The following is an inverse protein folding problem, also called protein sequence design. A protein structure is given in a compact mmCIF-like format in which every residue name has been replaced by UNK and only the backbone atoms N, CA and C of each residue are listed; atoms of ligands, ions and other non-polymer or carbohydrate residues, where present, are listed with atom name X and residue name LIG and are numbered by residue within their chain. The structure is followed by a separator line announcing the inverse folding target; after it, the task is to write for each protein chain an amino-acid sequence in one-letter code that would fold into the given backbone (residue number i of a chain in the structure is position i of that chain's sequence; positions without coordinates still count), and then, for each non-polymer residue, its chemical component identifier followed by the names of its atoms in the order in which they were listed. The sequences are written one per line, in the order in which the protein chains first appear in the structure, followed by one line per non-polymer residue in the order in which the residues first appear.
data_IF_707125144378
#
_entry.id   IF_707125144378
#
_cell.length_a   1.000
_cell.length_b   1.000
_cell.length_c   1.000
_cell.angle_alpha   90.00
_cell.angle_beta   90.00
_cell.angle_gamma   90.00
#
_symmetry.space_group_name_H-M   'P 1'
#
loop_
_entity.id
_entity.type
_entity.pdbx_description
1 polymer ?
#
# COMPACT_ATOMS: atom_id res chain seq x y z
N UNK A 1 9.16 -6.32 18.57
CA UNK A 1 10.01 -6.47 19.73
C UNK A 1 11.55 -6.95 19.78
N UNK A 2 12.02 -8.38 19.39
CA UNK A 2 13.14 -8.39 19.44
C UNK A 2 14.02 -7.39 19.22
N UNK A 3 13.99 -6.55 18.14
CA UNK A 3 15.36 -5.10 17.92
C UNK A 3 15.04 -4.46 18.83
N UNK A 4 13.99 -4.05 19.61
CA UNK A 4 14.42 -3.23 21.25
C UNK A 4 14.98 -4.19 22.10
N UNK A 5 15.05 -5.40 22.53
CA UNK A 5 15.20 -6.30 23.53
C UNK A 5 17.10 -6.02 23.23
N UNK A 6 17.51 -6.50 21.71
CA UNK A 6 18.73 -6.24 21.61
C UNK A 6 19.15 -5.22 21.59
N UNK A 7 18.71 -3.85 21.31
CA UNK A 7 19.13 -2.35 21.36
C UNK A 7 18.91 -2.01 23.22
N UNK A 8 18.66 -2.29 23.91
CA UNK A 8 18.24 -2.28 25.27
C UNK A 8 19.66 -3.47 26.05
N UNK A 9 19.88 -4.57 25.63
CA UNK A 9 21.24 -5.01 25.66
C UNK A 9 22.60 -4.36 25.07
N UNK A 10 22.50 -3.60 24.65
CA UNK A 10 23.43 -2.88 24.11
C UNK A 10 23.79 -1.93 24.32
N UNK A 11 22.88 -1.27 25.34
CA UNK A 11 22.80 0.29 25.80
C UNK A 11 22.55 1.74 24.42
N UNK A 12 22.51 0.82 23.25
CA UNK A 12 21.87 1.87 21.92
C UNK A 12 20.65 2.59 21.98
N UNK A 13 20.79 3.91 21.30
CA UNK A 13 19.73 4.80 21.67
C UNK A 13 18.60 4.09 20.41
N UNK A 14 17.37 3.70 20.53
CA UNK A 14 16.19 3.18 19.32
C UNK A 14 15.58 4.45 19.20
N UNK A 15 15.61 4.84 17.77
CA UNK A 15 14.47 5.71 16.84
C UNK A 15 12.88 4.81 17.05
N UNK A 16 12.57 5.16 17.74
CA UNK A 16 11.05 4.87 18.09
C UNK A 16 10.38 5.25 17.20
N UNK A 17 10.27 6.21 16.73
CA UNK A 17 9.06 7.08 15.39
C UNK A 17 9.68 5.82 14.22
N UNK A 18 11.30 4.89 13.75
CA UNK A 18 11.44 4.44 12.60
C UNK A 18 10.57 2.73 13.36
N UNK A 19 10.86 2.54 14.33
CA UNK A 19 9.93 1.15 14.68
C UNK A 19 8.61 1.43 14.66
N UNK A 20 7.48 2.64 15.34
CA UNK A 20 6.38 2.81 15.11
C UNK A 20 6.30 2.67 13.72
N UNK A 21 6.66 3.40 12.46
CA UNK A 21 6.76 3.62 11.11
C UNK A 21 6.33 2.31 10.39
N UNK A 22 7.64 1.35 10.84
CA UNK A 22 7.80 -0.01 10.56
C UNK A 22 6.63 -0.55 10.99
N UNK A 23 6.44 -0.82 12.29
CA UNK A 23 4.97 -1.57 12.74
C UNK A 23 3.69 -1.37 12.04
N UNK A 24 3.68 -0.01 11.89
CA UNK A 24 2.89 0.70 11.00
C UNK A 24 2.50 -0.09 9.80
N UNK A 25 3.47 0.02 8.75
CA UNK A 25 3.36 -0.48 7.59
C UNK A 25 3.40 -1.53 7.47
N UNK A 26 4.22 -2.26 8.11
CA UNK A 26 3.75 -4.12 8.16
C UNK A 26 1.83 -4.48 8.45
N UNK A 27 1.35 -3.85 9.48
CA UNK A 27 0.16 -3.70 10.01
C UNK A 27 -0.71 -3.87 8.19
N UNK A 28 -0.47 -2.34 7.50
CA UNK A 28 -1.12 -1.69 6.74
C UNK A 28 -0.95 -2.92 5.47
N UNK A 29 0.53 -3.76 5.43
CA UNK A 29 0.82 -4.41 4.15
C UNK A 29 -0.07 -5.21 4.74
N UNK A 30 0.09 -6.26 5.98
CA UNK A 30 -0.86 -7.49 6.15
C UNK A 30 -2.65 -7.11 6.07
N UNK A 31 -2.84 -6.14 6.30
CA UNK A 31 -4.49 -5.64 6.18
C UNK A 31 -4.95 -5.35 4.68
N UNK A 32 -4.05 -4.69 3.83
CA UNK A 32 -4.34 -4.69 2.30
C UNK A 32 -4.41 -6.06 1.61
N UNK A 33 -2.98 -6.49 2.01
CA UNK A 33 -2.38 -7.73 1.08
C UNK A 33 -2.04 -8.93 1.39
N UNK A 34 -2.75 -9.56 2.58
CA UNK A 34 -3.04 -10.39 3.24
C UNK A 34 -1.58 -11.38 3.44
N UNK A 35 -1.99 -12.37 4.90
CA UNK A 35 -0.80 -12.90 5.07
C UNK A 35 0.41 -13.70 4.22
N UNK A 36 0.09 -13.98 2.78
CA UNK A 36 0.51 -14.76 1.97
C UNK A 36 1.59 -13.92 1.20
N UNK A 37 0.63 -12.61 0.79
CA UNK A 37 1.44 -11.66 -0.45
C UNK A 37 1.96 -11.05 0.67
N UNK A 38 1.93 -10.77 1.86
CA UNK A 38 3.10 -10.02 2.85
C UNK A 38 4.21 -10.98 3.21
N UNK A 39 4.20 -12.14 2.97
CA UNK A 39 5.73 -12.78 2.56
C UNK A 39 6.55 -12.75 1.53
N UNK A 40 5.94 -12.06 0.39
CA UNK A 40 6.84 -11.62 -0.41
C UNK A 40 7.35 -10.28 -0.24
N UNK A 41 8.65 -10.09 0.27
CA UNK A 41 9.20 -9.23 0.39
C UNK A 41 9.67 -8.50 -0.72
N UNK A 42 9.57 -8.96 -1.82
CA UNK A 42 9.64 -7.46 -2.97
C UNK A 42 8.60 -6.88 -3.33
N UNK A 43 7.15 -7.36 -3.18
CA UNK A 43 6.03 -7.40 -3.02
C UNK A 43 5.74 -5.89 -1.61
N UNK A 44 6.42 -6.31 -0.44
CA UNK A 44 6.32 -6.03 0.62
C UNK A 44 7.15 -4.51 0.46
N UNK A 45 8.97 -4.65 -0.32
CA UNK A 45 9.17 -3.39 -0.12
C UNK A 45 8.56 -2.35 -0.92
N UNK A 46 8.37 -2.78 -2.04
CA UNK A 46 7.84 -1.93 -2.76
C UNK A 46 6.33 -1.10 -2.36
N UNK A 47 5.97 -2.00 -1.83
CA UNK A 47 4.55 -1.22 -0.90
C UNK A 47 4.58 -0.39 -0.08
N UNK A 48 5.90 -0.78 0.82
CA UNK A 48 6.54 0.38 1.22
C UNK A 48 6.76 1.79 1.00
N UNK A 49 7.81 1.29 -0.03
CA UNK A 49 8.22 2.38 -1.11
C UNK A 49 7.08 3.35 -1.81
N UNK A 50 6.25 3.18 -2.01
CA UNK A 50 4.92 3.71 -2.78
C UNK A 50 4.26 4.35 -2.05
N UNK A 51 4.49 3.81 -0.77
CA UNK A 51 3.14 4.67 0.43
C UNK A 51 4.50 5.86 0.92
N UNK A 52 5.51 5.52 0.90
CA UNK A 52 6.50 6.94 1.18
C UNK A 52 6.34 7.76 0.59
N UNK A 53 6.51 7.45 -0.62
CA UNK A 53 6.79 8.15 -2.34
C UNK A 53 5.43 9.14 -2.35
N UNK A 54 4.41 8.16 -1.97
CA UNK A 54 2.84 8.99 -1.69
C UNK A 54 3.18 9.86 -0.92
N UNK A 55 3.43 10.00 0.40
CA UNK A 55 3.03 10.27 1.56
C UNK A 55 3.32 12.19 1.17
N UNK A 56 4.54 12.56 0.81
CA UNK A 56 5.14 13.76 0.43
C UNK A 56 3.49 14.84 -0.52
N UNK A 57 3.10 13.63 -1.55
CA UNK A 57 2.02 14.66 -2.36
C UNK A 57 0.91 14.80 -1.36
N UNK A 58 0.89 14.11 -0.79
CA UNK A 58 -0.96 13.55 0.01
C UNK A 58 -0.72 14.95 1.09
N UNK A 59 0.45 15.18 1.89
CA UNK A 59 0.75 15.73 3.07
C UNK A 59 1.27 17.32 2.55
N UNK A 60 1.63 16.98 1.35
CA UNK A 60 2.70 18.21 1.14
C UNK A 60 2.35 19.62 0.92
N UNK A 61 3.18 20.35 1.31
CA UNK A 61 2.70 22.33 1.46
C UNK A 61 2.62 21.74 -0.34
N UNK A 62 1.45 22.56 -0.42
CA UNK A 62 1.05 22.85 -1.66
C UNK A 62 2.02 24.48 -2.10
N UNK A 63 3.22 24.31 -2.31
CA UNK A 63 4.36 25.51 -2.72
C UNK A 63 3.38 26.59 -3.43
N UNK A 64 2.40 25.77 -4.26
CA UNK A 64 1.56 26.78 -4.96
C UNK A 64 1.23 28.20 -4.25
N UNK A 65 0.27 27.09 -2.80
CA UNK A 65 -0.79 28.27 -2.14
C UNK A 65 -0.10 29.41 -1.31
N UNK A 66 1.25 28.99 -0.89
CA UNK A 66 2.29 30.03 -0.49
C UNK A 66 3.04 31.31 -1.34
N UNK A 67 3.06 30.69 -2.89
CA UNK A 67 3.69 31.07 -3.75
C UNK A 67 3.19 31.37 -4.63
N UNK A 68 1.98 31.83 -4.91
CA UNK A 68 1.17 32.27 -6.03
C UNK A 68 1.93 32.44 -7.28
N UNK A 69 3.13 33.19 -7.29
CA UNK A 69 3.97 33.75 -8.59
C UNK A 69 4.32 32.65 -9.20
N UNK A 70 4.72 31.26 -8.52
CA UNK A 70 5.23 30.16 -9.01
C UNK A 70 4.66 29.36 -9.52
N UNK A 71 3.54 29.57 -9.44
CA UNK A 71 1.99 28.96 -10.15
C UNK A 71 2.10 29.57 -11.65
N UNK A 72 2.49 30.29 -11.67
CA UNK A 72 2.77 31.57 -13.04
C UNK A 72 3.43 30.83 -14.21
N UNK A 73 4.78 30.31 -13.31
CA UNK A 73 5.76 29.44 -14.26
C UNK A 73 5.49 28.34 -14.78
N UNK A 74 4.19 27.51 -14.43
CA UNK A 74 3.63 25.96 -14.99
C UNK A 74 4.74 24.90 -14.84
N UNK A 75 6.23 25.25 -14.13
CA UNK A 75 7.68 24.52 -14.30
C UNK A 75 7.19 23.69 -13.17
N UNK A 76 6.36 23.88 -11.79
CA UNK A 76 6.40 22.89 -10.89
C UNK A 76 5.33 22.42 -11.05
N UNK A 77 4.31 23.02 -11.58
CA UNK A 77 2.51 21.86 -11.58
C UNK A 77 3.49 20.84 -12.69
N UNK A 78 4.02 20.94 -13.88
CA UNK A 78 4.54 19.93 -14.90
C UNK A 78 5.36 18.77 -13.74
N UNK A 79 6.12 19.08 -13.23
CA UNK A 79 6.84 18.51 -12.60
C UNK A 79 6.43 17.45 -11.71
N UNK A 80 5.29 18.39 -10.87
CA UNK A 80 4.42 17.47 -9.46
C UNK A 80 3.40 16.47 -10.62
N UNK A 81 2.46 17.12 -11.83
CA UNK A 81 2.22 16.44 -12.37
C UNK A 81 2.91 14.65 -12.87
N UNK A 82 4.14 14.99 -13.65
CA UNK A 82 4.73 13.99 -14.09
C UNK A 82 5.11 13.52 -12.58
N UNK A 83 5.49 13.66 -11.62
CA UNK A 83 5.89 13.01 -10.78
C UNK A 83 4.57 12.18 -10.02
N UNK A 84 3.67 12.44 -10.32
CA UNK A 84 1.79 11.87 -9.82
C UNK A 84 1.42 10.94 -10.71
N UNK A 85 1.87 11.25 -12.08
CA UNK A 85 1.78 10.50 -13.11
C UNK A 85 2.08 8.90 -13.08
N UNK A 86 3.50 9.32 -12.46
CA UNK A 86 4.95 7.95 -12.46
C UNK A 86 4.63 7.37 -11.33
N UNK A 87 4.26 7.99 -10.40
CA UNK A 87 3.66 7.13 -9.38
C UNK A 87 2.43 6.23 -8.92
N UNK A 88 0.92 7.14 -10.29
CA UNK A 88 -0.05 6.28 -9.78
C UNK A 88 0.30 4.87 -10.69
N UNK A 89 0.96 5.06 -12.11
CA UNK A 89 1.39 3.97 -12.65
C UNK A 89 1.89 2.97 -11.74
N UNK A 90 3.27 3.20 -10.54
CA UNK A 90 3.70 2.16 -10.25
C UNK A 90 2.71 1.77 -9.23
N UNK A 91 1.84 2.54 -8.66
CA UNK A 91 0.37 1.77 -7.72
C UNK A 91 -0.56 0.85 -8.80
N UNK A 92 -0.61 1.28 -9.38
CA UNK A 92 -1.69 0.34 -10.57
C UNK A 92 -0.75 -0.84 -10.97
N UNK A 93 0.38 -0.54 -11.66
CA UNK A 93 1.18 -2.31 -11.17
C UNK A 93 1.21 -2.91 -10.00
N UNK A 94 1.28 -2.41 -9.37
CA UNK A 94 1.67 -2.84 -7.95
C UNK A 94 -0.29 -3.84 -7.44
N UNK A 95 -1.00 -2.96 -7.28
CA UNK A 95 -2.35 -3.49 -7.04
C UNK A 95 -2.90 -4.76 -8.65
N UNK A 96 -2.22 -4.67 -9.77
CA UNK A 96 -2.58 -5.95 -10.76
C UNK A 96 -2.35 -6.50 -10.23
N UNK A 97 -0.80 -6.76 -10.06
CA UNK A 97 -0.08 -7.79 -9.47
C UNK A 97 -0.62 -8.60 -8.40
N UNK A 98 -1.57 -7.90 -7.51
CA UNK A 98 -2.09 -8.07 -6.30
C UNK A 98 -3.05 -8.95 -6.41
N UNK A 99 -4.21 -8.79 -7.56
CA UNK A 99 -5.88 -8.52 -7.86
C UNK A 99 -5.27 -10.11 -8.26
N UNK A 100 -4.09 -9.82 -9.37
CA UNK A 100 -4.05 -11.52 -10.09
C UNK A 100 -3.62 -12.68 -9.47
N UNK A 101 -2.57 -12.26 -8.45
CA UNK A 101 -1.93 -13.27 -7.68
C UNK A 101 -3.38 -13.69 -7.04
N UNK A 102 -4.02 -13.22 -6.47
CA UNK A 102 -5.27 -13.64 -5.26
C UNK A 102 -6.22 -14.76 -6.24
N UNK A 103 -6.36 -14.03 -7.74
CA UNK A 103 -7.53 -14.32 -8.69
C UNK A 103 -6.97 -16.03 -9.30
N UNK A 104 -5.91 -15.90 -9.56
CA UNK A 104 -4.49 -16.97 -9.36
C UNK A 104 -4.90 -18.50 -8.20
N UNK A 105 -4.54 -17.70 -6.94
CA UNK A 105 -4.59 -18.30 -6.34
C UNK A 105 -5.96 -19.33 -5.63
N UNK A 106 -7.08 -18.39 -5.95
CA UNK A 106 -8.28 -18.38 -5.45
C UNK A 106 -8.83 -19.76 -6.61
N UNK A 107 -8.41 -19.41 -8.19
CA UNK A 107 -8.90 -20.94 -8.59
C UNK A 107 -8.07 -22.00 -8.86
N UNK A 108 -6.88 -21.73 -8.19
CA UNK A 108 -6.10 -23.24 -7.95
C UNK A 108 -6.45 -23.56 -6.39
N UNK A 109 -6.85 -23.22 -5.48
CA UNK A 109 -7.67 -23.98 -4.26
C UNK A 109 -8.92 -23.92 -4.63
N UNK A 110 -9.91 -23.98 -5.75
CA UNK A 110 -10.97 -24.42 -6.26
C UNK A 110 -10.95 -25.80 -6.95
N UNK A 111 -9.49 -25.86 -7.46
CA UNK A 111 -8.96 -26.84 -8.49
C UNK A 111 -8.94 -28.03 -7.28
N UNK A 112 -8.50 -27.47 -5.97
CA UNK A 112 -7.72 -28.80 -5.18
C UNK A 112 -8.75 -29.51 -3.90
N UNK A 113 -10.21 -28.36 -3.80
CA UNK A 113 -10.83 -29.09 -2.77
C UNK A 113 -10.31 -28.95 -1.57
N UNK A 114 -9.09 -28.79 -1.02
CA UNK A 114 -8.90 -28.71 0.20
C UNK A 114 -8.74 -27.39 1.26
N UNK A 115 -10.06 -27.46 2.05
CA UNK A 115 -10.50 -26.17 2.54
C UNK A 115 -9.42 -25.59 3.31
N UNK A 116 -7.86 -25.29 3.09
CA UNK A 116 -6.64 -24.65 4.12
C UNK A 116 -7.12 -23.74 3.84
N UNK A 117 -7.26 -22.94 5.15
CA UNK A 117 -7.25 -21.55 5.91
C UNK A 117 -7.56 -20.08 4.62
N UNK A 118 -9.09 -19.94 4.43
CA UNK A 118 -9.46 -18.64 3.83
C UNK A 118 -8.66 -17.24 4.64
N UNK A 119 -7.46 -17.19 3.91
CA UNK A 119 -6.97 -15.82 4.07
C UNK A 119 -8.00 -14.84 4.16
N UNK A 120 -8.43 -14.86 4.90
CA UNK A 120 -9.93 -13.31 5.26
C UNK A 120 -9.00 -12.00 5.09
N UNK A 121 -8.03 -11.98 3.91
CA UNK A 121 -7.54 -10.52 3.36
C UNK A 121 -8.69 -9.79 2.94
N UNK A 122 -8.41 -8.74 3.04
CA UNK A 122 -8.81 -7.60 2.67
C UNK A 122 -9.39 -7.55 1.12
N UNK A 123 -8.82 -8.48 0.25
CA UNK A 123 -8.45 -7.83 -1.13
C UNK A 123 -9.14 -9.43 -1.66
N UNK A 124 -9.32 -11.04 -0.40
CA UNK A 124 -10.30 -11.13 -0.89
C UNK A 124 -11.79 -11.01 -0.48
N UNK A 125 -12.33 -10.22 0.51
CA UNK A 125 -13.49 -9.87 0.52
C UNK A 125 -14.11 -9.20 -0.76
N UNK A 126 -13.29 -8.16 -1.18
CA UNK A 126 -13.35 -7.07 -1.77
C UNK A 126 -13.96 -8.39 -3.27
N UNK A 127 -13.26 -9.19 -3.36
CA UNK A 127 -13.03 -9.93 -5.02
C UNK A 127 -14.51 -10.68 -4.64
N UNK A 128 -14.59 -11.22 -3.27
CA UNK A 128 -15.65 -12.13 -3.43
C UNK A 128 -17.26 -11.66 -3.77
N UNK A 129 -17.03 -9.86 -3.06
CA UNK A 129 -18.59 -9.30 -3.56
C UNK A 129 -18.44 -8.52 -4.50
N UNK A 130 -17.13 -8.69 -5.47
CA UNK A 130 -17.31 -8.25 -7.02
C UNK A 130 -18.44 -8.17 -7.78
N UNK A 131 -18.95 -9.48 -8.05
CA UNK A 131 -20.25 -10.20 -8.17
C UNK A 131 -21.64 -9.23 -8.15
N UNK A 132 -21.46 -9.08 -6.72
CA UNK A 132 -22.98 -8.91 -5.66
C UNK A 132 -22.92 -6.86 -6.13
N UNK A 133 -21.96 -6.58 -6.05
CA UNK A 133 -21.86 -5.33 -6.24
C UNK A 133 -21.39 -4.41 -7.48
N UNK A 134 -20.88 -5.61 -8.14
CA UNK A 134 -20.94 -4.74 -9.76
C UNK A 134 -19.58 -4.00 -9.68
N UNK A 135 -18.53 -4.49 -8.71
CA UNK A 135 -17.35 -3.73 -8.87
C UNK A 135 -16.76 -4.32 -10.15
N UNK A 136 -16.07 -3.22 -10.62
CA UNK A 136 -14.78 -3.26 -11.57
C UNK A 136 -13.77 -3.37 -11.19
N UNK A 137 -12.62 -3.89 -11.63
CA UNK A 137 -11.38 -3.60 -11.31
C UNK A 137 -10.60 -2.53 -10.91
N UNK A 138 -11.41 -1.21 -11.71
CA UNK A 138 -10.66 -0.29 -10.87
C UNK A 138 -11.39 0.51 -10.13
N UNK A 139 -12.33 0.12 -9.69
CA UNK A 139 -13.19 0.23 -8.40
C UNK A 139 -12.23 -0.23 -7.28
N UNK A 140 -11.74 -1.84 -7.49
CA UNK A 140 -10.81 -2.32 -6.33
C UNK A 140 -10.01 -1.49 -6.28
N UNK A 141 -9.13 -1.24 -6.98
CA UNK A 141 -8.07 -0.95 -6.81
C UNK A 141 -8.31 0.77 -6.21
N UNK A 142 -8.97 1.53 -6.63
CA UNK A 142 -9.60 2.51 -6.07
C UNK A 142 -9.59 2.32 -4.24
N UNK A 143 -10.25 1.64 -4.23
CA UNK A 143 -10.62 1.28 -2.42
C UNK A 143 -9.68 0.50 -1.73
N UNK A 144 -8.62 -0.22 -2.44
CA UNK A 144 -7.33 -1.12 -2.07
C UNK A 144 -6.33 0.69 -1.91
N UNK A 145 -6.06 1.36 -2.45
CA UNK A 145 -5.59 2.55 -2.81
C UNK A 145 -5.92 3.58 -1.27
N UNK A 146 -7.52 3.71 -1.14
CA UNK A 146 -7.48 4.57 -0.38
C UNK A 146 -7.63 4.22 1.24
N UNK A 147 -7.73 2.90 1.33
CA UNK A 147 -7.83 1.89 2.49
C UNK A 147 -5.92 2.08 2.73
N UNK A 148 -5.10 1.93 1.95
CA UNK A 148 -4.02 1.92 1.94
C UNK A 148 -3.25 3.08 2.71
N UNK A 149 -3.99 4.24 2.42
CA UNK A 149 -3.74 5.53 3.31
C UNK A 149 -4.89 6.10 4.54
N UNK A 150 -5.51 5.41 4.64
CA UNK A 150 -6.65 6.13 5.32
C UNK A 150 -5.87 5.16 6.99
N UNK A 151 -5.78 6.55 7.90
CA UNK A 151 -5.39 6.42 9.42
C UNK A 151 -6.51 5.57 10.08
N UNK A 152 -6.72 4.26 10.67
CA UNK A 152 -7.47 3.64 11.27
C UNK A 152 -7.55 4.23 12.81
N UNK A 153 -8.20 5.64 12.54
CA UNK A 153 -8.82 5.82 13.96
C UNK A 153 -9.15 4.36 15.04
#
# INVERSE_FOLDING_TARGET
MAKIGEAAGAGAAVDVGDLLGSFTNDLACRGVMGKTSSRNEGLRKLFRQLVVDTSPLLGGFHVEEFFPFLARFGVLSRVVRAKSERLRRRWDELLDRLIDNHESKHEAMAAASDPKEEDDDFIHVLLSVRQEYGLTRERIKAILLVSSHSPRD
#
